data_IF_289726714091
#
_entry.id   IF_289726714091
#
_cell.length_a   1.000
_cell.length_b   1.000
_cell.length_c   1.000
_cell.angle_alpha   90.00
_cell.angle_beta   90.00
_cell.angle_gamma   90.00
#
_symmetry.space_group_name_H-M   'P 1'
#
loop_
_entity.id
_entity.type
_entity.pdbx_description
1 polymer ?
#
# COMPACT_ATOMS: atom_id res chain seq x y z
N UNK A 1 27.12 -18.39 -8.41
CA UNK A 1 27.29 -17.62 -7.42
C UNK A 1 25.74 -16.76 -7.77
N UNK A 2 24.86 -16.50 -6.82
CA UNK A 2 23.75 -15.34 -7.40
C UNK A 2 24.39 -14.15 -6.69
N UNK A 3 23.76 -13.24 -7.64
CA UNK A 3 24.28 -11.76 -7.66
C UNK A 3 23.28 -11.20 -6.15
N UNK A 4 24.08 -10.87 -5.60
CA UNK A 4 23.35 -10.09 -4.50
C UNK A 4 22.87 -8.35 -4.70
N UNK A 5 21.83 -8.15 -4.36
CA UNK A 5 21.46 -6.35 -4.36
C UNK A 5 21.65 -5.92 -3.07
N UNK A 6 21.68 -6.81 -1.43
CA UNK A 6 21.76 -6.29 -0.62
C UNK A 6 22.35 -7.48 0.50
N UNK A 7 23.24 -7.22 1.57
CA UNK A 7 23.44 -8.48 2.44
C UNK A 7 23.44 -7.48 4.00
N UNK A 8 22.78 -8.23 4.60
CA UNK A 8 22.84 -7.64 5.89
C UNK A 8 23.79 -8.51 7.05
N UNK A 9 24.26 -8.20 7.88
CA UNK A 9 24.78 -8.87 8.64
C UNK A 9 24.82 -8.47 10.07
N UNK A 10 23.98 -9.48 11.21
CA UNK A 10 23.77 -8.76 12.60
C UNK A 10 23.54 -8.01 12.67
N UNK A 11 22.04 -6.84 11.50
CA UNK A 11 21.92 -5.58 11.89
C UNK A 11 21.22 -5.27 13.07
N UNK A 12 20.82 -4.22 14.14
CA UNK A 12 19.84 -4.12 15.30
C UNK A 12 20.01 -2.49 14.31
N UNK A 13 18.35 -2.21 15.16
CA UNK A 13 18.06 -1.12 15.10
C UNK A 13 16.79 -0.76 15.92
N UNK A 14 16.97 0.69 16.84
CA UNK A 14 16.21 0.61 17.55
C UNK A 14 15.60 2.11 17.89
N UNK A 15 14.46 2.62 18.24
CA UNK A 15 14.22 3.52 18.35
C UNK A 15 13.52 4.08 20.06
N UNK A 16 14.38 4.64 20.74
CA UNK A 16 14.51 4.72 22.26
C UNK A 16 14.41 3.29 22.82
N UNK A 17 13.34 2.35 23.33
CA UNK A 17 13.33 1.26 23.94
C UNK A 17 13.02 0.73 23.14
N UNK A 18 12.68 1.05 21.99
CA UNK A 18 11.62 -0.29 20.90
C UNK A 18 13.02 -0.52 19.98
N UNK A 19 13.11 -1.83 20.52
CA UNK A 19 13.84 -2.74 18.94
C UNK A 19 13.59 -2.92 18.02
N UNK A 20 13.40 -2.55 16.96
CA UNK A 20 12.69 -2.44 15.24
C UNK A 20 13.06 -3.50 14.40
N UNK A 21 14.57 -3.90 15.31
CA UNK A 21 15.19 -4.75 14.10
C UNK A 21 16.37 -5.11 14.96
N UNK A 22 16.21 -7.06 15.03
CA UNK A 22 16.93 -7.53 16.21
C UNK A 22 17.51 -8.56 15.25
N UNK A 23 19.53 -8.10 15.37
CA UNK A 23 20.06 -9.19 14.98
C UNK A 23 20.06 -9.73 13.38
N UNK A 24 19.11 -9.06 12.82
CA UNK A 24 18.83 -9.71 11.55
C UNK A 24 20.12 -9.77 10.16
N UNK A 25 20.06 -10.93 9.43
CA UNK A 25 20.97 -11.18 8.51
C UNK A 25 20.72 -12.01 7.43
N UNK A 26 20.20 -11.42 6.21
CA UNK A 26 20.05 -11.83 5.34
C UNK A 26 20.56 -11.35 4.04
N UNK A 27 20.28 -12.33 2.84
CA UNK A 27 20.69 -11.76 1.40
C UNK A 27 19.95 -11.82 1.00
N UNK A 28 19.78 -10.80 -0.02
CA UNK A 28 18.91 -10.38 -1.08
C UNK A 28 19.06 -10.84 -2.61
N UNK A 29 18.66 -11.26 -3.11
CA UNK A 29 18.83 -11.85 -4.66
C UNK A 29 18.80 -10.53 -5.31
N UNK A 30 19.96 -9.95 -6.42
CA UNK A 30 19.85 -8.92 -7.66
C UNK A 30 18.94 -9.67 -8.82
N UNK A 31 18.29 -8.75 -9.50
CA UNK A 31 17.72 -8.50 -10.83
C UNK A 31 16.06 -9.61 -10.89
N UNK A 32 15.57 -9.38 -9.19
CA UNK A 32 14.13 -9.96 -8.67
C UNK A 32 13.16 -9.04 -8.20
N UNK A 33 12.27 -9.42 -7.92
CA UNK A 33 11.13 -8.89 -7.23
C UNK A 33 11.12 -9.34 -6.20
N UNK A 34 11.51 -9.00 -4.60
CA UNK A 34 11.66 -9.07 -3.27
C UNK A 34 10.09 -8.72 -2.75
N UNK A 35 9.96 -9.36 -2.15
CA UNK A 35 8.52 -9.05 -1.16
C UNK A 35 9.00 -9.26 0.50
N UNK A 36 9.07 -7.95 0.87
CA UNK A 36 8.99 -8.30 2.54
C UNK A 36 7.48 -8.13 3.32
N UNK A 37 7.22 -9.28 3.42
CA UNK A 37 5.84 -9.47 4.30
C UNK A 37 5.81 -9.77 5.68
N UNK A 38 4.88 -9.32 6.55
CA UNK A 38 4.56 -9.32 7.72
C UNK A 38 3.93 -8.42 8.06
N UNK A 39 2.97 -8.16 9.26
CA UNK A 39 2.11 -7.35 10.23
C UNK A 39 2.73 -6.06 10.34
N UNK A 40 1.84 -4.86 10.71
CA UNK A 40 2.68 -3.75 10.44
C UNK A 40 3.38 -3.36 11.99
N UNK A 41 4.48 -2.62 11.57
CA UNK A 41 5.12 -2.56 12.94
C UNK A 41 6.49 -3.41 13.39
N UNK A 42 6.42 -4.54 12.19
CA UNK A 42 7.06 -5.62 12.79
C UNK A 42 8.76 -5.35 12.25
N UNK A 43 8.99 -3.53 11.69
CA UNK A 43 10.25 -3.65 10.94
C UNK A 43 10.74 -3.14 9.74
N UNK A 44 9.57 -3.45 8.29
CA UNK A 44 9.71 -3.61 7.08
C UNK A 44 10.15 -2.46 6.84
N UNK A 45 9.63 -1.25 7.28
CA UNK A 45 9.78 0.13 6.77
C UNK A 45 11.11 0.39 7.59
N UNK A 46 11.38 -0.09 8.59
CA UNK A 46 13.10 0.25 9.22
C UNK A 46 14.15 -0.15 8.13
N UNK A 47 13.70 -1.54 7.55
CA UNK A 47 14.63 -2.54 7.34
C UNK A 47 14.77 -1.79 5.67
N UNK A 48 13.79 -1.35 4.86
CA UNK A 48 14.03 -0.19 3.80
C UNK A 48 14.77 1.17 3.68
N UNK A 49 14.67 1.76 4.76
CA UNK A 49 15.43 2.77 5.18
C UNK A 49 16.29 2.76 5.53
N UNK A 50 17.20 1.75 5.84
CA UNK A 50 18.30 1.30 6.11
C UNK A 50 19.04 0.57 4.53
N UNK A 51 19.08 0.04 3.64
CA UNK A 51 18.89 -0.39 2.32
C UNK A 51 19.13 0.65 1.67
N UNK A 52 18.14 1.64 1.78
CA UNK A 52 17.98 2.74 0.63
C UNK A 52 19.02 4.14 1.26
N UNK A 53 19.95 3.70 2.19
CA UNK A 53 20.34 4.90 3.06
C UNK A 53 19.79 6.03 3.75
N UNK A 54 18.83 6.38 3.60
CA UNK A 54 18.00 6.83 4.50
C UNK A 54 17.74 6.84 6.39
N UNK A 55 18.44 6.21 6.63
CA UNK A 55 18.81 5.89 7.71
C UNK A 55 20.44 5.38 8.06
N UNK A 56 21.05 6.21 9.50
CA UNK A 56 21.93 5.85 9.56
C UNK A 56 21.94 3.92 10.34
N UNK A 57 23.29 3.12 10.21
CA UNK A 57 22.88 2.21 10.45
C UNK A 57 23.68 2.03 12.14
N UNK A 58 23.13 1.44 13.47
CA UNK A 58 23.42 1.99 14.74
C UNK A 58 24.36 0.03 14.94
N UNK A 59 24.24 -0.44 14.23
CA UNK A 59 24.82 -1.83 14.86
C UNK A 59 24.50 -2.86 13.42
N UNK A 60 25.94 -3.59 13.08
CA UNK A 60 26.10 -4.49 11.97
C UNK A 60 26.13 -4.05 10.82
N UNK A 61 26.22 -5.13 10.04
CA UNK A 61 26.81 -4.15 8.61
C UNK A 61 25.77 -4.45 7.69
N UNK A 62 25.16 -3.09 6.63
CA UNK A 62 24.68 -3.37 5.65
C UNK A 62 25.62 -3.41 4.46
N UNK A 63 25.49 -3.98 3.69
CA UNK A 63 26.29 -3.77 2.11
C UNK A 63 25.11 -3.65 0.96
N UNK A 64 25.00 -2.79 0.09
CA UNK A 64 23.85 -2.67 -1.05
C UNK A 64 24.82 -2.31 -2.35
N UNK A 65 24.25 -2.51 -3.22
CA UNK A 65 24.67 -2.86 -4.85
C UNK A 65 26.27 -2.61 -4.72
N UNK A 66 27.08 -3.94 -3.86
CA UNK A 66 28.48 -4.44 -3.65
C UNK A 66 29.11 -3.38 -2.78
N UNK A 67 28.55 -2.56 -1.76
CA UNK A 67 29.26 -1.98 -0.79
C UNK A 67 28.63 -1.60 0.13
N UNK A 68 29.22 -0.77 1.53
CA UNK A 68 28.87 -0.77 2.55
C UNK A 68 28.51 0.33 2.95
N UNK A 69 26.56 -0.04 3.24
CA UNK A 69 26.54 2.14 3.04
C UNK A 69 26.98 2.42 4.82
N UNK A 70 27.37 1.65 5.01
CA UNK A 70 28.35 2.75 6.71
C UNK A 70 29.32 3.87 6.00
N UNK A 71 29.87 3.44 4.85
CA UNK A 71 30.69 4.42 4.10
C UNK A 71 30.09 5.77 3.05
N UNK A 72 30.34 7.09 3.59
CA UNK A 72 29.56 7.60 3.10
C UNK A 72 30.07 7.97 1.85
N UNK A 73 31.41 7.17 1.17
CA UNK A 73 31.96 7.58 -0.25
C UNK A 73 30.77 6.57 -0.70
N UNK A 74 31.17 5.43 -0.23
CA UNK A 74 30.06 4.43 -1.30
C UNK A 74 28.60 4.90 -1.33
N UNK A 75 27.65 5.92 -0.35
CA UNK A 75 26.64 6.03 -0.16
C UNK A 75 26.79 6.91 -1.66
N UNK A 76 27.36 8.48 -1.30
CA UNK A 76 27.58 9.23 -2.49
C UNK A 76 27.51 8.45 -4.04
N UNK A 77 28.25 7.48 -4.03
CA UNK A 77 28.32 6.71 -5.22
C UNK A 77 27.17 5.86 -5.76
N UNK A 78 26.58 5.52 -5.16
CA UNK A 78 25.54 4.74 -5.50
C UNK A 78 24.12 5.08 -5.44
N UNK A 79 24.00 6.83 -4.50
CA UNK A 79 22.82 7.31 -4.25
C UNK A 79 21.68 7.56 -5.38
N UNK A 80 22.21 7.92 -6.65
CA UNK A 80 21.89 8.12 -7.83
C UNK A 80 21.05 6.58 -8.45
N UNK A 81 21.51 5.70 -7.82
CA UNK A 81 21.16 4.20 -8.85
C UNK A 81 19.78 3.73 -8.05
N UNK A 82 19.66 3.78 -6.35
CA UNK A 82 18.58 3.69 -5.70
C UNK A 82 17.30 4.69 -5.63
N UNK A 83 16.62 3.94 -6.13
CA UNK A 83 15.47 4.80 -5.85
C UNK A 83 14.40 4.30 -4.66
N UNK A 84 13.58 5.12 -3.58
CA UNK A 84 12.92 5.23 -2.15
C UNK A 84 11.79 5.77 -2.59
N UNK A 85 10.55 5.18 -2.77
CA UNK A 85 9.03 5.49 -2.61
C UNK A 85 8.81 5.38 -0.88
N UNK A 86 8.91 6.24 0.06
CA UNK A 86 8.36 6.27 1.30
C UNK A 86 6.46 5.65 1.36
N UNK A 87 5.92 4.93 2.72
CA UNK A 87 4.87 4.80 2.91
C UNK A 87 3.90 6.02 2.71
N UNK A 88 2.61 5.83 2.09
CA UNK A 88 1.93 6.98 1.95
C UNK A 88 1.66 7.69 0.85
N UNK A 89 0.26 8.36 0.46
CA UNK A 89 -0.09 8.36 -0.98
C UNK A 89 0.38 9.99 -0.93
N UNK A 90 1.41 9.62 -1.85
CA UNK A 90 1.92 11.14 -2.14
C UNK A 90 2.57 12.09 -1.31
N UNK A 91 3.28 11.09 -0.32
CA UNK A 91 4.35 11.90 0.68
C UNK A 91 5.71 12.21 -0.31
N UNK A 92 5.94 11.59 -1.32
CA UNK A 92 6.99 11.86 -2.11
C UNK A 92 6.75 13.05 -3.07
N UNK A 93 5.60 13.62 -3.34
CA UNK A 93 5.39 14.61 -4.30
C UNK A 93 5.19 15.63 -3.54
N UNK A 94 5.30 16.96 -4.18
CA UNK A 94 5.11 18.46 -3.96
C UNK A 94 3.43 18.72 -4.59
N UNK A 95 2.48 18.84 -3.43
CA UNK A 95 1.02 18.62 -4.05
C UNK A 95 0.51 19.58 -4.92
N UNK A 96 1.19 20.92 -4.37
CA UNK A 96 0.84 22.21 -5.24
C UNK A 96 1.59 22.20 -6.22
N UNK A 97 2.75 21.34 -6.82
CA UNK A 97 3.52 21.22 -8.42
C UNK A 97 2.17 20.35 -8.94
N UNK A 98 2.38 20.83 -10.37
CA UNK A 98 1.43 19.93 -11.50
C UNK A 98 2.39 18.49 -11.73
N UNK A 99 1.95 17.48 -12.35
CA UNK A 99 1.78 16.21 -12.61
C UNK A 99 3.80 16.58 -13.61
N UNK A 100 3.62 17.35 -14.65
CA UNK A 100 4.91 17.31 -14.85
C UNK A 100 6.12 18.46 -14.07
N UNK A 101 5.53 19.63 -13.38
CA UNK A 101 6.51 19.91 -12.59
C UNK A 101 7.42 19.12 -11.24
N UNK A 102 6.30 17.85 -10.71
CA UNK A 102 7.34 17.25 -9.74
C UNK A 102 7.97 16.21 -10.70
N UNK A 103 7.61 15.77 -12.05
CA UNK A 103 8.62 15.43 -12.30
C UNK A 103 10.26 15.85 -13.20
N UNK A 104 9.75 17.18 -13.41
CA UNK A 104 10.71 18.26 -13.89
C UNK A 104 11.97 18.40 -12.77
N UNK A 105 11.40 18.24 -11.28
CA UNK A 105 11.97 18.79 -10.31
C UNK A 105 12.83 17.53 -9.81
N UNK A 106 12.74 16.29 -10.12
CA UNK A 106 13.29 15.03 -9.47
C UNK A 106 14.27 14.69 -10.91
N UNK A 107 13.85 15.00 -12.09
CA UNK A 107 15.02 14.83 -13.59
C UNK A 107 16.10 16.05 -13.35
N UNK A 108 15.48 16.95 -12.79
CA UNK A 108 16.72 17.61 -12.52
C UNK A 108 17.92 17.80 -11.18
N UNK A 109 17.21 17.31 -10.24
CA UNK A 109 17.56 16.92 -9.40
C UNK A 109 18.97 15.82 -9.61
N UNK A 110 18.48 14.91 -10.35
CA UNK A 110 19.34 13.70 -10.89
C UNK A 110 20.28 14.61 -11.78
N UNK A 111 20.22 15.48 -12.37
CA UNK A 111 20.78 16.13 -13.44
C UNK A 111 20.59 15.95 -15.30
N UNK A 112 19.50 15.76 -15.08
CA UNK A 112 19.12 15.33 -16.62
C UNK A 112 19.28 16.64 -17.81
N UNK A 113 19.25 16.26 -18.88
CA UNK A 113 19.23 17.57 -19.75
C UNK A 113 17.78 18.30 -19.87
N UNK A 114 17.50 18.81 -20.68
CA UNK A 114 16.29 19.16 -20.99
C UNK A 114 15.47 18.60 -21.64
N UNK A 115 16.60 17.65 -22.90
CA UNK A 115 15.88 16.75 -23.93
C UNK A 115 15.70 15.65 -23.27
N UNK A 116 16.59 14.98 -22.25
CA UNK A 116 16.68 13.71 -21.65
C UNK A 116 15.24 14.16 -20.60
N UNK A 117 15.41 14.98 -20.00
CA UNK A 117 14.04 15.35 -19.28
C UNK A 117 12.69 15.17 -20.10
N UNK A 118 12.05 15.63 -20.80
CA UNK A 118 11.47 16.15 -22.21
C UNK A 118 11.14 14.32 -21.90
N UNK A 119 11.85 13.48 -22.88
CA UNK A 119 12.14 12.31 -22.98
C UNK A 119 11.44 11.40 -22.36
N UNK A 120 11.84 11.12 -20.94
CA UNK A 120 11.43 10.36 -19.91
C UNK A 120 10.02 10.79 -18.94
N UNK A 121 9.93 12.15 -19.00
CA UNK A 121 8.81 12.61 -18.37
C UNK A 121 7.41 12.25 -19.84
N UNK A 122 7.76 11.96 -21.02
CA UNK A 122 6.39 11.48 -21.89
C UNK A 122 6.86 10.30 -21.96
N UNK A 123 7.90 9.46 -21.48
CA UNK A 123 7.91 8.48 -21.68
C UNK A 123 7.27 7.53 -20.23
N UNK A 124 7.56 7.97 -19.40
CA UNK A 124 6.76 7.53 -18.53
C UNK A 124 5.25 7.81 -17.80
N UNK A 125 4.93 9.07 -18.01
CA UNK A 125 3.71 8.99 -18.15
C UNK A 125 2.31 8.76 -18.78
N UNK A 126 3.01 8.97 -20.44
CA UNK A 126 1.85 7.86 -21.40
C UNK A 126 2.22 6.35 -20.75
N UNK A 127 2.98 5.90 -20.19
CA UNK A 127 3.13 4.10 -19.91
C UNK A 127 2.57 3.84 -18.49
N UNK A 128 1.86 5.36 -18.14
CA UNK A 128 1.16 5.51 -16.86
C UNK A 128 -0.17 5.83 -16.88
N UNK A 129 -0.51 6.43 -17.92
CA UNK A 129 -1.67 7.17 -18.41
C UNK A 129 -1.90 8.58 -17.55
N UNK A 130 -0.89 8.64 -17.01
CA UNK A 130 -1.30 10.57 -16.36
C UNK A 130 -0.26 11.52 -17.58
N UNK A 131 0.20 11.34 -18.93
CA UNK A 131 0.00 12.27 -19.93
C UNK A 131 -1.27 13.09 -19.99
N UNK A 132 -1.96 12.69 -20.28
CA UNK A 132 -3.45 13.96 -20.27
C UNK A 132 -3.50 15.10 -19.25
N UNK A 133 -2.94 14.79 -17.89
CA UNK A 133 -2.72 15.11 -16.48
C UNK A 133 -1.57 16.09 -16.32
N UNK A 134 -0.67 15.98 -17.22
CA UNK A 134 0.28 16.76 -16.85
C UNK A 134 0.26 17.66 -16.26
N UNK A 135 -0.64 18.93 -16.22
CA UNK A 135 -0.86 20.21 -16.18
C UNK A 135 -1.41 20.15 -14.54
N UNK A 136 -2.26 19.46 -14.48
CA UNK A 136 -3.04 18.86 -13.26
C UNK A 136 -1.94 19.01 -11.42
N UNK A 137 -2.14 19.86 -10.60
CA UNK A 137 -1.76 19.82 -9.51
C UNK A 137 -1.73 18.29 -8.74
N UNK A 138 -1.04 17.98 -8.12
CA UNK A 138 -0.70 16.73 -8.02
C UNK A 138 -1.43 16.16 -6.55
N UNK A 139 -2.10 17.88 -5.99
CA UNK A 139 -3.19 17.67 -4.65
C UNK A 139 -4.51 16.82 -5.50
N UNK A 140 -4.34 17.44 -6.62
CA UNK A 140 -6.21 16.94 -7.43
C UNK A 140 -6.32 15.78 -8.02
N UNK A 141 -5.10 14.62 -8.16
CA UNK A 141 -5.10 13.86 -8.32
C UNK A 141 -5.97 12.74 -7.69
N UNK A 142 -6.16 11.71 -7.81
CA UNK A 142 -6.52 10.62 -6.88
C UNK A 142 -5.35 10.14 -6.53
N UNK A 143 -5.67 8.80 -5.55
CA UNK A 143 -4.89 8.07 -4.71
C UNK A 143 -4.10 7.12 -5.49
N UNK A 144 -4.59 6.62 -6.24
CA UNK A 144 -4.00 5.53 -7.64
C UNK A 144 -3.17 6.73 -8.30
N UNK A 145 -3.43 7.96 -8.74
CA UNK A 145 -2.93 8.60 -9.90
C UNK A 145 -1.44 9.04 -9.11
N UNK A 146 -1.91 9.50 -7.77
CA UNK A 146 -0.82 9.63 -6.96
C UNK A 146 0.15 8.86 -6.98
N UNK A 147 0.05 7.91 -6.54
CA UNK A 147 0.70 6.11 -6.53
C UNK A 147 1.39 6.08 -7.88
N UNK A 148 0.73 6.10 -9.24
CA UNK A 148 1.45 6.19 -10.28
C UNK A 148 2.68 7.57 -10.47
N UNK A 149 2.10 8.70 -10.46
CA UNK A 149 3.27 9.58 -10.15
C UNK A 149 4.53 9.50 -9.51
N UNK A 150 4.17 8.96 -8.01
CA UNK A 150 5.24 8.97 -6.96
C UNK A 150 5.80 7.99 -7.72
N UNK A 151 5.71 6.99 -8.39
CA UNK A 151 6.19 5.78 -8.82
C UNK A 151 7.31 6.63 -10.14
N UNK A 152 6.47 7.14 -11.38
CA UNK A 152 7.24 8.11 -12.16
C UNK A 152 8.13 8.46 -11.13
N UNK A 153 8.00 9.87 -10.52
CA UNK A 153 9.43 10.23 -9.91
C UNK A 153 10.53 9.74 -9.74
N UNK A 154 9.85 8.21 -9.37
CA UNK A 154 11.06 7.79 -8.28
C UNK A 154 12.03 6.90 -9.70
N UNK A 155 11.17 6.58 -10.76
CA UNK A 155 11.80 6.23 -11.73
C UNK A 155 12.36 6.98 -12.63
N UNK A 156 12.15 8.34 -12.45
CA UNK A 156 12.86 9.35 -13.50
C UNK A 156 14.42 8.77 -13.90
N UNK A 157 15.06 8.44 -13.17
CA UNK A 157 16.66 8.44 -13.32
C UNK A 157 17.25 7.18 -13.61
N UNK A 158 15.99 6.13 -13.53
CA UNK A 158 17.04 4.71 -14.38
C UNK A 158 17.51 4.11 -13.12
N UNK A 159 16.90 4.15 -11.69
CA UNK A 159 17.74 3.24 -10.79
C UNK A 159 17.77 1.82 -11.07
N UNK A 160 18.84 1.42 -10.37
CA UNK A 160 19.89 -0.34 -10.24
C UNK A 160 18.64 -1.10 -9.05
N UNK A 161 17.97 -0.15 -8.23
CA UNK A 161 17.23 -0.70 -7.27
C UNK A 161 15.83 0.53 -6.82
N UNK A 162 14.80 -0.41 -7.05
CA UNK A 162 13.60 0.22 -6.50
C UNK A 162 13.35 -0.01 -5.23
N UNK A 163 12.95 0.64 -3.98
CA UNK A 163 12.43 0.45 -3.02
C UNK A 163 10.91 0.82 -2.90
N UNK A 164 10.22 0.25 -2.50
CA UNK A 164 8.75 0.25 -2.13
C UNK A 164 8.39 0.39 -0.68
N UNK A 165 7.54 1.06 -0.05
CA UNK A 165 7.15 0.78 0.91
C UNK A 165 5.79 1.38 1.23
N UNK A 166 5.37 0.04 1.06
CA UNK A 166 3.67 -0.26 1.04
C UNK A 166 3.23 0.51 0.15
N UNK A 167 3.46 0.52 -1.20
CA UNK A 167 2.99 1.13 -2.11
C UNK A 167 1.57 1.64 -2.59
N UNK A 168 0.56 0.37 -2.73
CA UNK A 168 -0.43 -0.18 -2.78
C UNK A 168 -1.74 0.32 -1.50
N UNK A 169 -0.81 0.23 -0.24
CA UNK A 169 -1.93 0.69 0.97
C UNK A 169 -2.58 2.24 0.67
N UNK A 170 -4.30 1.40 0.82
CA UNK A 170 -5.27 2.71 0.65
C UNK A 170 -6.02 2.99 -0.81
N UNK A 171 -5.28 2.32 -1.72
CA UNK A 171 -5.43 1.93 -3.57
C UNK A 171 -6.40 1.43 -3.34
N UNK A 172 -7.84 1.56 -4.58
CA UNK A 172 -8.60 0.60 -4.71
C UNK A 172 -7.74 -0.85 -5.75
N UNK A 173 -8.60 -1.91 -5.45
CA UNK A 173 -8.12 -3.32 -6.44
C UNK A 173 -8.30 -3.24 -7.60
N UNK A 174 -8.79 -2.22 -8.65
CA UNK A 174 -8.26 -1.56 -9.89
C UNK A 174 -7.21 -0.81 -10.32
N UNK A 175 -7.14 0.06 -9.30
CA UNK A 175 -5.77 1.02 -9.24
C UNK A 175 -4.54 0.19 -8.73
N UNK A 176 -4.73 -0.73 -7.95
CA UNK A 176 -3.75 -1.72 -7.38
C UNK A 176 -2.88 -2.80 -8.22
N UNK A 177 -4.08 -3.81 -9.30
CA UNK A 177 -3.93 -4.41 -10.50
C UNK A 177 -3.22 -3.21 -11.57
N UNK A 178 -3.58 -2.67 -11.73
CA UNK A 178 -2.78 -1.52 -12.63
C UNK A 178 -1.34 -1.34 -12.38
N UNK A 179 -1.12 -0.30 -10.71
CA UNK A 179 0.47 -0.56 -10.29
C UNK A 179 1.06 -1.62 -10.65
N UNK A 180 0.93 -2.71 -10.50
CA UNK A 180 1.36 -3.94 -10.48
C UNK A 180 1.74 -4.54 -11.81
N UNK A 181 0.61 -4.28 -12.78
CA UNK A 181 1.02 -4.39 -14.57
C UNK A 181 1.96 -3.55 -14.74
N UNK A 182 1.89 -2.18 -14.25
CA UNK A 182 2.80 -1.42 -14.66
C UNK A 182 5.01 -1.77 -14.21
N UNK A 183 4.48 -2.14 -13.00
CA UNK A 183 5.95 -2.59 -12.31
C UNK A 183 6.75 -3.49 -13.22
N UNK A 184 5.47 -4.93 -13.18
CA UNK A 184 5.63 -5.84 -14.09
C UNK A 184 6.47 -5.35 -15.64
N UNK A 185 5.88 -4.66 -16.49
CA UNK A 185 6.07 -4.15 -17.61
C UNK A 185 7.22 -3.14 -17.53
N UNK A 186 7.65 -2.28 -16.42
CA UNK A 186 8.69 -1.88 -15.99
C UNK A 186 10.28 -2.92 -16.00
N UNK A 187 10.02 -3.85 -15.24
CA UNK A 187 11.02 -4.55 -15.35
C UNK A 187 11.15 -5.45 -16.71
N UNK A 188 9.97 -5.50 -17.30
CA UNK A 188 10.73 -6.19 -18.94
C UNK A 188 11.38 -5.40 -19.13
N UNK A 189 11.72 -4.03 -19.66
CA UNK A 189 12.06 -3.12 -19.99
C UNK A 189 13.86 -2.80 -19.34
N UNK A 190 13.90 -3.39 -18.35
CA UNK A 190 14.79 -3.03 -17.22
C UNK A 190 15.36 -4.35 -17.08
N UNK A 191 15.34 -5.58 -17.24
CA UNK A 191 15.84 -6.62 -16.80
C UNK A 191 16.27 -6.92 -15.16
N UNK A 192 18.23 -5.83 -14.84
CA UNK A 192 18.78 -6.11 -14.20
C UNK A 192 18.25 -5.42 -12.98
N UNK A 193 17.13 -4.68 -12.98
CA UNK A 193 16.06 -3.77 -11.88
C UNK A 193 16.05 -4.53 -11.03
N UNK A 194 16.40 -4.46 -9.69
CA UNK A 194 16.10 -5.09 -8.39
C UNK A 194 14.97 -4.03 -7.91
N UNK A 195 13.65 -5.07 -7.71
CA UNK A 195 12.81 -4.69 -6.88
C UNK A 195 12.32 -4.84 -5.52
N UNK A 196 12.85 -4.09 -4.51
CA UNK A 196 12.22 -4.75 -2.71
C UNK A 196 10.74 -4.11 -2.47
N UNK A 197 9.82 -4.51 -2.51
CA UNK A 197 8.32 -4.38 -1.92
C UNK A 197 8.22 -4.23 -0.15
N UNK A 198 7.65 -3.74 0.38
CA UNK A 198 6.96 -3.81 1.74
C UNK A 198 5.16 -4.14 0.98
N UNK A 199 4.56 -4.77 1.68
CA UNK A 199 3.07 -5.18 1.99
C UNK A 199 2.85 -6.01 2.85
N UNK A 200 1.84 -5.66 3.26
CA UNK A 200 0.94 -6.51 4.36
C UNK A 200 -0.08 -7.37 3.45
N UNK A 201 -0.56 -6.89 2.14
CA UNK A 201 -1.38 -7.95 1.11
C UNK A 201 -0.39 -9.38 0.93
N UNK A 202 -0.77 -10.33 1.40
CA UNK A 202 -0.08 -11.84 1.04
C UNK A 202 -0.75 -12.06 -0.12
N UNK A 203 -1.50 -11.58 -0.97
CA UNK A 203 -2.44 -12.21 -2.37
C UNK A 203 -1.30 -11.44 -3.58
N UNK A 204 -0.45 -9.86 -3.28
CA UNK A 204 -0.39 -9.34 -3.88
C UNK A 204 1.46 -10.31 -3.69
N UNK A 205 1.63 -10.49 -2.71
CA UNK A 205 3.00 -11.26 -2.86
C UNK A 205 3.30 -12.48 -3.38
N UNK A 206 2.47 -13.23 -3.31
CA UNK A 206 2.12 -14.19 -4.28
C UNK A 206 2.46 -13.92 -5.85
N UNK A 207 2.88 -12.86 -6.26
CA UNK A 207 2.96 -12.62 -7.23
C UNK A 207 4.78 -12.02 -7.85
N UNK A 208 5.22 -12.27 -6.23
CA UNK A 208 6.99 -11.70 -6.55
C UNK A 208 7.65 -12.97 -6.61
N UNK A 209 9.25 -12.93 -6.91
CA UNK A 209 10.02 -13.74 -6.97
C UNK A 209 10.57 -14.44 -5.96
N UNK A 210 10.83 -13.85 -4.68
CA UNK A 210 11.36 -13.66 -3.66
C UNK A 210 10.79 -13.30 -2.42
N UNK A 211 10.71 -13.71 -1.03
CA UNK A 211 10.09 -12.82 -0.13
C UNK A 211 10.75 -13.37 1.51
N UNK A 212 11.11 -12.33 1.70
CA UNK A 212 11.45 -12.06 3.28
C UNK A 212 10.27 -11.91 4.49
N UNK A 213 9.96 -13.25 4.90
CA UNK A 213 8.68 -12.77 6.01
C UNK A 213 9.42 -12.72 7.51
N UNK A 214 8.73 -11.37 7.79
CA UNK A 214 9.17 -10.80 9.24
C UNK A 214 8.21 -10.72 9.89
N UNK A 215 8.92 -10.59 11.76
CA UNK A 215 7.86 -10.63 12.77
C UNK A 215 8.60 -9.97 13.65
N UNK A 216 8.54 -9.12 14.85
CA UNK A 216 9.24 -9.05 15.50
C UNK A 216 10.67 -8.14 15.35
N UNK A 217 10.54 -7.65 14.57
CA UNK A 217 11.72 -7.29 13.90
C UNK A 217 12.97 -8.29 13.51
N UNK A 218 12.35 -9.47 13.62
CA UNK A 218 13.70 -10.65 13.23
C UNK A 218 12.91 -11.37 11.58
N UNK A 219 13.55 -12.16 10.86
CA UNK A 219 13.43 -12.76 9.55
C UNK A 219 12.77 -14.30 10.21
N UNK A 220 11.52 -15.18 9.85
CA UNK A 220 11.43 -15.65 9.87
C UNK A 220 11.82 -16.76 9.12
N UNK A 221 11.41 -16.39 7.57
CA UNK A 221 11.84 -17.29 6.48
C UNK A 221 12.16 -16.50 5.20
N UNK A 222 12.66 -16.82 4.35
CA UNK A 222 12.93 -16.50 3.03
C UNK A 222 12.83 -17.49 1.85
N UNK A 223 12.56 -16.96 0.65
CA UNK A 223 12.39 -17.79 -0.41
C UNK A 223 11.73 -17.37 -1.33
N UNK A 224 11.07 -18.53 -2.38
CA UNK A 224 9.99 -18.26 -3.53
C UNK A 224 8.91 -18.49 -2.95
N UNK A 225 7.95 -18.05 -3.22
CA UNK A 225 6.45 -18.55 -2.70
C UNK A 225 6.23 -19.91 -2.24
N UNK A 226 6.33 -20.64 -3.62
CA UNK A 226 6.44 -22.09 -3.83
C UNK A 226 7.44 -22.63 -2.80
N UNK A 227 8.56 -22.23 -2.60
CA UNK A 227 9.18 -22.85 -1.73
C UNK A 227 8.68 -22.61 0.28
N UNK A 228 8.23 -21.62 0.07
CA UNK A 228 7.23 -20.89 1.32
C UNK A 228 5.92 -22.28 1.45
N UNK A 229 5.34 -22.11 0.55
CA UNK A 229 3.99 -23.31 0.40
C UNK A 229 4.40 -24.59 0.87
N UNK A 230 5.45 -25.30 0.50
CA UNK A 230 6.28 -26.66 0.50
C UNK A 230 6.58 -26.71 1.31
N UNK A 231 7.65 -25.90 2.32
CA UNK A 231 7.54 -25.75 3.64
C UNK A 231 6.61 -25.78 4.94
N UNK A 232 5.70 -25.15 4.66
CA UNK A 232 4.92 -24.88 5.43
C UNK A 232 3.65 -26.09 5.23
N UNK A 233 3.29 -26.46 4.01
CA UNK A 233 2.15 -27.30 3.89
C UNK A 233 0.85 -26.58 3.41
N UNK A 234 0.86 -24.92 3.09
CA UNK A 234 -0.06 -24.66 2.79
C UNK A 234 -0.03 -24.17 1.27
N UNK A 235 -1.49 -23.71 1.29
CA UNK A 235 -1.77 -23.06 -0.30
C UNK A 235 -2.27 -21.50 -0.45
N UNK A 236 -1.67 -20.93 0.52
CA UNK A 236 -2.15 -19.76 0.29
C UNK A 236 -1.05 -19.21 1.25
N UNK A 237 -0.31 -17.81 1.28
CA UNK A 237 1.14 -17.09 2.08
C UNK A 237 0.13 -16.63 3.20
N UNK A 238 -1.36 -16.52 3.44
CA UNK A 238 -1.24 -15.67 4.79
C UNK A 238 -1.67 -16.78 5.74
N UNK A 239 -1.70 -18.51 5.22
CA UNK A 239 -1.89 -19.38 5.79
C UNK A 239 -0.24 -19.98 6.12
N UNK A 240 0.58 -20.09 5.32
CA UNK A 240 1.94 -20.19 5.40
C UNK A 240 2.81 -19.18 6.46
N UNK A 241 2.63 -17.93 6.55
CA UNK A 241 2.64 -17.22 7.16
C UNK A 241 2.87 -17.15 8.58
N UNK A 242 1.09 -17.53 9.12
CA UNK A 242 0.69 -17.93 10.25
C UNK A 242 1.52 -19.19 10.60
N UNK A 243 2.15 -19.83 9.83
CA UNK A 243 2.56 -21.26 10.20
C UNK A 243 4.02 -21.06 10.57
N UNK A 244 4.80 -19.96 9.91
CA UNK A 244 5.99 -19.45 10.26
C UNK A 244 6.11 -18.53 11.87
N UNK A 245 5.07 -18.29 12.10
CA UNK A 245 4.88 -17.28 13.83
C UNK A 245 5.56 -18.35 14.43
N UNK A 246 6.24 -18.05 15.36
CA UNK A 246 6.79 -18.62 16.79
C UNK A 246 4.98 -18.68 17.72
N UNK A 247 5.40 -19.97 18.46
CA UNK A 247 4.06 -20.38 18.80
C UNK A 247 3.46 -19.30 20.16
N UNK A 248 4.20 -18.51 20.70
CA UNK A 248 4.15 -17.16 21.46
C UNK A 248 3.32 -16.61 20.75
N UNK A 249 3.57 -16.46 19.43
CA UNK A 249 2.46 -15.12 18.69
C UNK A 249 1.60 -15.92 17.85
N UNK A 250 1.06 -17.05 17.69
CA UNK A 250 0.03 -17.70 17.52
C UNK A 250 -0.92 -18.11 18.91
N UNK A 251 -0.74 -17.74 20.02
CA UNK A 251 -1.75 -17.92 20.96
C UNK A 251 -2.66 -16.86 20.97
N UNK A 252 -4.01 -17.47 20.99
CA UNK A 252 -5.45 -16.18 20.31
C UNK A 252 -5.74 -16.03 19.28
N UNK A 253 -4.96 -17.16 18.39
CA UNK A 253 -5.48 -17.16 16.70
C UNK A 253 -6.50 -18.32 16.47
N UNK A 254 -7.42 -17.82 16.17
CA UNK A 254 -8.73 -18.70 16.09
C UNK A 254 -9.02 -17.77 14.49
N UNK A 255 -9.33 -19.29 13.71
CA UNK A 255 -9.40 -18.98 12.11
C UNK A 255 -10.70 -18.42 12.59
N UNK A 256 -11.33 -17.04 12.04
CA UNK A 256 -12.55 -16.26 11.95
C UNK A 256 -13.83 -17.41 11.31
N UNK A 257 -14.32 -17.88 11.80
CA UNK A 257 -15.46 -19.08 11.12
C UNK A 257 -16.97 -17.75 11.25
N UNK A 258 -17.22 -17.31 10.32
CA UNK A 258 -18.21 -16.62 10.39
C UNK A 258 -19.34 -17.69 10.40
N UNK A 259 -19.96 -18.05 11.09
CA UNK A 259 -21.47 -18.70 11.29
C UNK A 259 -22.32 -18.04 10.08
N UNK A 260 -23.09 -19.45 9.36
CA UNK A 260 -24.19 -19.25 8.56
C UNK A 260 -24.92 -17.78 9.02
N UNK A 261 -25.74 -17.48 8.83
CA UNK A 261 -26.51 -16.20 9.14
C UNK A 261 -27.77 -17.33 9.40
N UNK A 262 -28.21 -17.43 10.67
CA UNK A 262 -29.54 -18.66 11.11
C UNK A 262 -30.44 -17.96 10.86
N UNK A 263 -31.58 -17.75 10.09
CA UNK A 263 -32.65 -17.17 9.42
C UNK A 263 -33.72 -17.44 10.36
N UNK A 264 -33.61 -16.59 11.28
CA UNK A 264 -34.58 -16.79 12.54
C UNK A 264 -35.97 -15.32 12.32
N UNK A 265 -34.85 -14.21 12.03
CA UNK A 265 -35.51 -13.05 12.33
C UNK A 265 -35.11 -12.28 10.62
N UNK A 266 -36.10 -12.28 10.22
CA UNK A 266 -36.15 -11.51 8.46
C UNK A 266 -35.93 -10.08 8.47
N UNK A 267 -36.17 -9.07 10.01
CA UNK A 267 -36.26 -7.99 10.09
C UNK A 267 -34.96 -7.44 9.16
N UNK A 268 -35.52 -6.60 8.49
CA UNK A 268 -34.63 -5.31 7.87
C UNK A 268 -33.55 -4.21 9.12
N UNK A 269 -32.56 -4.06 9.51
CA UNK A 269 -32.10 -3.34 10.07
C UNK A 269 -31.60 -2.08 9.55
N UNK A 270 -31.12 -1.94 8.21
CA UNK A 270 -31.46 -1.14 7.43
C UNK A 270 -31.69 -1.04 6.07
N UNK A 271 -32.33 -0.26 5.72
CA UNK A 271 -32.90 0.00 4.56
C UNK A 271 -33.09 1.37 3.83
N UNK A 272 -32.28 1.32 2.14
CA UNK A 272 -31.83 2.43 1.38
C UNK A 272 -32.79 2.73 0.25
N UNK A 273 -33.62 3.54 -0.18
CA UNK A 273 -34.50 3.78 -1.13
C UNK A 273 -34.32 4.86 -2.08
N UNK A 274 -33.69 4.46 -2.78
CA UNK A 274 -33.72 6.09 -4.02
C UNK A 274 -32.57 6.67 -3.39
N UNK A 275 -31.97 6.34 -2.65
CA UNK A 275 -30.91 6.86 -1.83
C UNK A 275 -30.11 7.83 -2.92
N UNK A 276 -29.35 9.31 -2.83
CA UNK A 276 -29.35 9.66 -3.80
C UNK A 276 -28.13 10.93 -2.65
N UNK A 277 -27.25 11.81 -3.12
CA UNK A 277 -26.29 12.67 -2.86
C UNK A 277 -25.74 13.17 -4.06
N UNK A 278 -25.73 15.03 -3.92
CA UNK A 278 -25.20 15.46 -4.85
C UNK A 278 -24.50 16.96 -4.21
N UNK A 279 -23.21 17.18 -4.11
CA UNK A 279 -22.20 18.18 -3.48
C UNK A 279 -22.22 19.39 -5.16
N UNK A 280 -22.61 20.38 -4.79
CA UNK A 280 -22.64 21.15 -6.08
C UNK A 280 -23.23 20.21 -7.37
N UNK A 281 -22.75 20.69 -8.38
CA UNK A 281 -22.59 20.14 -9.33
C UNK A 281 -22.43 18.27 -9.70
N UNK A 282 -21.76 18.01 -8.32
CA UNK A 282 -20.97 16.83 -8.64
C UNK A 282 -22.16 15.53 -8.37
N UNK A 283 -22.71 14.49 -8.58
CA UNK A 283 -23.65 13.19 -7.62
C UNK A 283 -22.48 12.31 -7.36
N UNK A 284 -22.60 12.20 -6.26
CA UNK A 284 -21.87 11.57 -5.53
C UNK A 284 -22.48 9.97 -5.13
N UNK A 285 -23.77 10.08 -5.02
CA UNK A 285 -23.93 8.87 -4.74
C UNK A 285 -25.43 9.38 -5.86
N UNK A 286 -25.83 8.24 -6.68
CA UNK A 286 -27.17 7.99 -7.74
C UNK A 286 -28.38 7.23 -7.28
N UNK A 287 -29.16 7.43 -7.12
CA UNK A 287 -30.19 6.57 -6.95
C UNK A 287 -29.98 4.92 -6.47
N UNK A 288 -29.69 4.75 -5.52
CA UNK A 288 -29.15 3.39 -4.52
C UNK A 288 -30.03 2.85 -3.98
N UNK A 289 -30.75 1.71 -3.51
CA UNK A 289 -31.10 1.11 -3.36
C UNK A 289 -31.07 -0.18 -2.62
N UNK A 290 -31.19 -0.76 -1.61
CA UNK A 290 -31.11 -1.98 -0.71
C UNK A 290 -31.35 -2.02 0.73
N UNK A 291 -31.48 -3.30 0.88
CA UNK A 291 -31.83 -3.73 2.30
C UNK A 291 -30.47 -4.71 2.85
N UNK A 292 -30.53 -4.43 4.43
CA UNK A 292 -29.62 -5.05 5.22
C UNK A 292 -29.88 -6.10 6.63
N UNK A 293 -30.33 -7.08 6.37
CA UNK A 293 -30.98 -8.03 7.25
C UNK A 293 -30.26 -7.93 9.13
N UNK A 294 -31.05 -7.97 9.82
CA UNK A 294 -30.14 -8.13 10.84
C UNK A 294 -29.45 -9.32 11.37
N UNK A 295 -28.35 -8.60 11.33
CA UNK A 295 -27.12 -9.87 12.15
C UNK A 295 -26.06 -10.68 10.81
N UNK A 296 -26.60 -9.56 9.43
CA UNK A 296 -25.90 -9.49 8.31
C UNK A 296 -24.39 -8.92 8.48
N UNK A 297 -23.38 -9.39 8.07
CA UNK A 297 -22.46 -8.98 7.96
C UNK A 297 -22.31 -8.16 6.28
N UNK A 298 -22.61 -6.79 5.54
CA UNK A 298 -22.66 -6.30 4.35
C UNK A 298 -21.63 -5.64 4.52
N UNK A 299 -21.08 -5.96 2.79
CA UNK A 299 -19.81 -5.36 2.22
C UNK A 299 -20.07 -4.58 1.46
N UNK A 300 -19.66 -3.05 1.41
CA UNK A 300 -19.59 -2.01 0.30
C UNK A 300 -18.24 -2.11 -0.66
N UNK A 301 -18.24 -2.88 -1.57
CA UNK A 301 -17.30 -3.24 -2.30
C UNK A 301 -17.15 -1.41 -4.05
N UNK A 302 -16.20 -1.52 -4.26
CA UNK A 302 -16.09 -0.77 -5.12
C UNK A 302 -14.87 -0.19 -5.25
N UNK A 303 -14.46 1.10 -6.35
CA UNK A 303 -13.19 1.56 -6.56
C UNK A 303 -13.36 3.24 -5.61
N UNK A 304 -12.09 3.46 -5.01
CA UNK A 304 -11.88 4.82 -4.58
C UNK A 304 -13.12 6.11 -5.19
N UNK A 305 -13.38 7.02 -4.55
CA UNK A 305 -14.51 7.73 -4.95
C UNK A 305 -15.57 7.49 -5.77
N UNK A 306 -16.48 6.28 -5.67
CA UNK A 306 -17.09 5.77 -5.69
C UNK A 306 -19.03 6.07 -5.00
N UNK A 307 -18.34 6.59 -3.92
CA UNK A 307 -19.41 6.66 -2.96
C UNK A 307 -19.91 6.11 -1.43
N UNK A 308 -18.94 5.03 -1.63
CA UNK A 308 -18.81 4.01 -0.35
C UNK A 308 -19.24 4.74 0.64
N UNK A 309 -18.43 5.35 1.69
CA UNK A 309 -18.35 6.24 2.34
C UNK A 309 -19.41 7.43 2.47
N UNK A 310 -19.84 7.88 1.40
CA UNK A 310 -21.29 8.82 1.47
C UNK A 310 -21.98 8.24 1.66
N UNK A 311 -22.30 7.06 1.00
CA UNK A 311 -23.60 6.11 1.58
C UNK A 311 -23.55 5.63 2.57
N UNK A 312 -22.64 5.77 3.33
CA UNK A 312 -22.02 5.00 5.34
C UNK A 312 -22.56 6.15 5.83
N UNK A 313 -22.13 6.96 5.70
CA UNK A 313 -22.64 8.63 6.53
C UNK A 313 -24.40 8.97 6.55
N UNK A 314 -24.70 8.91 4.90
CA UNK A 314 -26.55 8.57 4.96
C UNK A 314 -26.87 7.51 5.89
N UNK A 315 -26.38 6.53 5.18
CA UNK A 315 -27.03 5.49 6.18
C UNK A 315 -26.88 5.26 7.65
N UNK A 316 -26.19 6.09 8.42
CA UNK A 316 -25.38 6.42 9.57
C UNK A 316 -26.23 7.93 10.13
N UNK A 317 -26.94 8.36 9.59
CA UNK A 317 -27.50 9.83 10.05
C UNK A 317 -26.46 10.71 9.97
N UNK A 318 -24.96 10.35 9.87
CA UNK A 318 -23.93 11.60 9.22
C UNK A 318 -24.32 12.53 8.72
N UNK A 319 -24.94 12.15 7.74
CA UNK A 319 -24.77 13.25 6.55
C UNK A 319 -26.64 13.42 5.67
N UNK A 320 -27.21 14.05 5.87
CA UNK A 320 -28.35 14.19 5.44
C UNK A 320 -28.47 13.76 3.38
N UNK A 321 -29.44 12.39 2.97
CA UNK A 321 -29.84 12.48 1.89
C UNK A 321 -30.00 13.36 0.98
N UNK A 322 -29.82 13.98 -0.27
CA UNK A 322 -30.11 14.63 -0.89
C UNK A 322 -31.73 14.55 -1.40
N UNK A 323 -31.98 13.31 -2.08
CA UNK A 323 -32.62 12.70 -2.00
C UNK A 323 -32.72 10.98 -1.98
N UNK A 324 -34.24 10.57 -1.92
CA UNK A 324 -34.46 9.19 -1.14
C UNK A 324 -34.90 8.89 0.19
N UNK A 325 -34.36 8.35 0.77
CA UNK A 325 -34.64 7.51 2.42
C UNK A 325 -34.09 6.40 2.89
N UNK A 326 -33.50 6.90 3.83
CA UNK A 326 -32.93 5.64 4.57
C UNK A 326 -33.62 5.02 5.67
N UNK A 327 -34.21 4.02 6.19
CA UNK A 327 -34.78 3.96 7.11
C UNK A 327 -33.26 3.02 8.14
N UNK A 328 -33.47 3.22 9.73
CA UNK A 328 -32.91 2.18 10.76
C UNK A 328 -33.70 1.18 11.41
N UNK A 329 -33.86 -0.01 11.65
CA UNK A 329 -34.85 -0.73 12.44
C UNK A 329 -36.27 0.37 12.22
N UNK A 330 -36.74 -0.11 10.63
CA UNK A 330 -38.24 0.61 10.13
C UNK A 330 -38.60 1.70 10.73
N UNK A 331 -37.79 2.70 11.04
CA UNK A 331 -37.76 4.27 11.32
C UNK A 331 -36.77 5.17 10.18
N UNK A 332 -37.59 6.47 9.64
CA UNK A 332 -36.67 6.99 9.68
C UNK A 332 -35.56 7.76 9.52
N UNK A 333 -34.48 7.78 8.85
CA UNK A 333 -33.38 8.40 9.54
C UNK A 333 -33.48 9.67 9.28
N UNK A 334 -33.43 10.82 10.38
CA UNK A 334 -33.53 11.88 10.51
C UNK A 334 -32.29 12.41 11.16
N UNK A 335 -31.06 13.33 10.32
CA UNK A 335 -30.36 13.32 10.90
C UNK A 335 -29.95 14.49 11.81
N UNK A 336 -31.02 15.49 12.33
CA UNK A 336 -31.35 15.71 13.47
C UNK A 336 -31.91 14.94 14.68
N UNK A 337 -32.47 14.22 14.79
CA UNK A 337 -32.33 12.97 15.47
C UNK A 337 -31.80 12.52 16.15
N UNK A 338 -31.18 12.14 17.78
CA UNK A 338 -30.06 11.83 18.11
C UNK A 338 -30.72 10.49 18.50
N UNK A 339 -31.72 10.29 19.01
CA UNK A 339 -32.01 9.01 19.53
C UNK A 339 -32.42 7.62 18.15
N UNK A 340 -32.04 8.15 17.10
CA UNK A 340 -31.75 7.03 16.02
C UNK A 340 -30.31 6.75 16.06
N UNK A 341 -29.55 7.47 15.98
CA UNK A 341 -28.05 7.80 15.79
C UNK A 341 -27.47 6.81 16.83
N UNK A 342 -27.73 7.44 18.34
CA UNK A 342 -27.42 6.28 19.80
C UNK A 342 -27.40 5.03 19.47
N UNK A 343 -27.95 4.22 18.24
CA UNK A 343 -28.21 2.92 18.06
C UNK A 343 -26.74 2.34 17.20
N UNK A 344 -25.91 3.04 16.19
CA UNK A 344 -25.74 3.13 15.39
C UNK A 344 -24.03 3.61 15.57
N UNK A 345 -23.11 2.74 15.39
CA UNK A 345 -21.44 2.67 16.48
C UNK A 345 -20.94 3.27 14.61
N UNK A 346 -19.92 4.30 14.49
CA UNK A 346 -19.39 4.65 13.02
C UNK A 346 -17.84 4.18 13.51
N UNK A 347 -17.12 3.73 12.74
CA UNK A 347 -15.89 3.72 13.09
C UNK A 347 -15.20 4.34 11.86
N UNK A 348 -14.49 5.87 11.90
CA UNK A 348 -13.92 6.45 11.05
C UNK A 348 -12.46 5.65 10.54
N UNK A 349 -11.78 5.88 9.18
CA UNK A 349 -11.15 5.18 8.64
C UNK A 349 -9.63 5.79 9.30
N UNK A 350 -8.90 5.48 10.01
CA UNK A 350 -7.38 6.15 10.83
C UNK A 350 -6.72 7.06 9.63
N UNK A 351 -7.10 6.61 8.15
CA UNK A 351 -6.17 6.99 7.38
C UNK A 351 -5.66 8.36 7.16
N UNK A 352 -6.83 9.21 7.97
CA UNK A 352 -6.84 10.76 7.69
C UNK A 352 -6.64 11.35 9.07
N UNK A 353 -6.17 10.88 10.15
CA UNK A 353 -5.85 12.08 11.11
C UNK A 353 -4.56 12.44 10.92
#
# INVERSE_FOLDING_TARGET
MTTLVAQLQQVQLSYGTTKALDSISLDIPAGVMVGLIGPDGVGKSSLLALLSGARAIQQGKVQVLGGDMASSEHRDAVCADIAYMPQGLGKNLYLTLSVEENLQFFARLFGHNAKERRRRIDELTKATGLYPFLQRPAGKLSGGMKQKLGLCCALIHDPKLLILDEPTTGVDPLARSQFWHLIRRIRQNSPDMSVIVSTAYMDEAEGFDWLIAMNAGQVLATGSPAELHQHTLTQHLEAAFIQLLPESAKQGYQAVVVPPLVSGDNSIAIEAEGLSMVFGDFKAVDNVSFQIKKGEIFGFLGSNGCGKSTTMKMLTGLLPATSGRALLFGQNLNPDDISTRKRVGYMLSLIHI
#
